data_IF_064558133474
#
_entry.id   IF_064558133474
#
_cell.length_a   1.000
_cell.length_b   1.000
_cell.length_c   1.000
_cell.angle_alpha   90.00
_cell.angle_beta   90.00
_cell.angle_gamma   90.00
#
_symmetry.space_group_name_H-M   'P 1'
#
loop_
_entity.id
_entity.type
_entity.pdbx_description
1 polymer ?
#
# COMPACT_ATOMS: atom_id res chain seq x y z
N UNK A 1 12.31 -5.69 13.90
CA UNK A 1 12.12 -5.08 13.47
C UNK A 1 10.70 -6.16 12.41
N UNK A 2 10.19 -5.75 12.79
CA UNK A 2 8.76 -6.57 11.88
C UNK A 2 9.00 -5.85 9.84
N UNK A 3 9.20 -7.05 9.28
CA UNK A 3 9.02 -6.55 8.07
C UNK A 3 8.45 -6.82 6.96
N UNK A 4 6.80 -6.98 7.54
CA UNK A 4 5.50 -6.54 7.12
C UNK A 4 4.43 -5.66 7.50
N UNK A 5 3.91 -5.05 6.38
CA UNK A 5 2.70 -3.75 6.71
C UNK A 5 1.65 -4.78 6.47
N UNK A 6 0.79 -4.67 7.46
CA UNK A 6 -0.76 -5.01 6.91
C UNK A 6 -2.08 -3.61 7.12
N UNK A 7 -2.44 -4.43 6.39
CA UNK A 7 -3.62 -2.73 6.17
C UNK A 7 -4.71 -3.44 5.98
N UNK A 8 -5.45 -3.41 7.04
CA UNK A 8 -6.88 -4.02 7.08
C UNK A 8 -7.94 -3.21 6.37
N UNK A 9 -8.24 -3.72 5.05
CA UNK A 9 -9.34 -3.17 4.24
C UNK A 9 -10.79 -3.60 4.51
N UNK A 10 -11.61 -2.61 4.73
CA UNK A 10 -13.29 -2.97 4.29
C UNK A 10 -13.30 -3.93 3.35
N UNK A 11 -14.75 -4.79 3.44
CA UNK A 11 -15.10 -5.12 1.86
C UNK A 11 -15.32 -4.20 0.92
N UNK A 12 -16.14 -3.20 1.13
CA UNK A 12 -16.18 -1.91 0.09
C UNK A 12 -14.89 -1.56 -0.47
N UNK A 13 -13.84 -1.15 0.38
CA UNK A 13 -12.84 -0.60 0.61
C UNK A 13 -11.82 -1.62 -0.35
N UNK A 14 -11.52 -3.17 -0.22
CA UNK A 14 -11.08 -4.35 -1.28
C UNK A 14 -11.88 -4.13 -2.36
N UNK A 15 -13.33 -4.17 -2.48
CA UNK A 15 -13.75 -4.29 -3.79
C UNK A 15 -13.32 -3.19 -4.86
N UNK A 16 -13.36 -2.10 -4.30
CA UNK A 16 -12.84 -0.73 -5.02
C UNK A 16 -11.51 -0.86 -5.36
N UNK A 17 -10.28 -0.83 -4.13
CA UNK A 17 -9.19 -1.49 -4.70
C UNK A 17 -8.97 -1.92 -5.79
N UNK A 18 -9.18 -3.59 -5.62
CA UNK A 18 -9.14 -4.61 -6.70
C UNK A 18 -10.12 -4.26 -8.24
N UNK A 19 -11.19 -3.26 -8.46
CA UNK A 19 -11.53 -2.83 -9.43
C UNK A 19 -10.69 -2.06 -10.26
N UNK A 20 -10.15 -0.84 -8.93
CA UNK A 20 -9.19 0.00 -9.88
C UNK A 20 -7.74 -0.55 -10.28
N UNK A 21 -7.07 -1.74 -9.90
CA UNK A 21 -6.17 -2.49 -10.26
C UNK A 21 -6.00 -3.16 -11.40
N UNK A 22 -8.03 -3.65 -11.37
CA UNK A 22 -7.63 -4.51 -12.54
C UNK A 22 -8.20 -3.05 -13.96
N UNK A 23 -8.21 -2.27 -13.50
CA UNK A 23 -8.72 -0.89 -14.93
C UNK A 23 -7.17 -0.91 -15.46
N UNK A 24 -5.92 -0.78 -14.80
CA UNK A 24 -4.81 -0.54 -15.19
C UNK A 24 -3.56 -1.72 -14.87
N UNK A 25 -4.28 -3.42 -15.36
CA UNK A 25 -3.97 -4.43 -15.33
C UNK A 25 -2.65 -4.75 -14.19
N UNK A 26 -2.91 -4.09 -13.22
CA UNK A 26 -2.28 -4.50 -12.11
C UNK A 26 -3.01 -5.40 -10.78
N UNK A 27 -1.73 -5.68 -9.63
CA UNK A 27 -2.39 -6.08 -8.74
C UNK A 27 -2.74 -5.74 -7.55
N UNK A 28 -4.05 -5.59 -7.13
CA UNK A 28 -4.59 -5.03 -5.60
C UNK A 28 -3.01 -4.63 -5.11
N UNK A 29 -2.72 -5.18 -4.74
CA UNK A 29 -1.40 -5.45 -3.99
C UNK A 29 -0.14 -4.65 -4.46
N UNK A 30 0.12 -4.63 -5.44
CA UNK A 30 1.19 -3.67 -6.23
C UNK A 30 0.47 -2.29 -6.81
N UNK A 31 -0.84 -2.16 -6.56
CA UNK A 31 -1.57 -0.56 -6.85
C UNK A 31 -1.23 -0.05 -5.36
N UNK A 32 -1.61 -0.65 -4.04
CA UNK A 32 -1.67 -0.30 -2.85
C UNK A 32 -0.39 0.21 -2.65
N UNK A 33 0.96 -0.54 -3.17
CA UNK A 33 2.16 -0.49 -2.62
C UNK A 33 2.59 1.01 -3.42
N UNK A 34 2.10 1.11 -4.98
CA UNK A 34 2.29 2.26 -5.39
C UNK A 34 1.54 3.49 -4.90
N UNK A 35 0.42 3.49 -4.50
CA UNK A 35 -0.16 4.38 -3.75
C UNK A 35 0.31 5.00 -2.54
N UNK A 36 0.79 3.77 -1.57
CA UNK A 36 1.08 4.10 -0.51
C UNK A 36 2.60 5.08 -0.44
N UNK A 37 3.74 4.29 -1.66
CA UNK A 37 4.76 4.81 -1.92
C UNK A 37 4.53 6.48 -2.29
N UNK A 38 3.61 6.68 -3.57
CA UNK A 38 3.62 8.19 -3.61
C UNK A 38 2.78 8.83 -2.67
N UNK A 39 1.75 8.50 -2.20
CA UNK A 39 1.22 9.56 -0.54
C UNK A 39 2.29 10.11 0.42
N UNK A 40 3.42 8.68 0.20
CA UNK A 40 4.21 8.89 1.71
C UNK A 40 5.59 9.90 1.37
N UNK A 41 6.10 9.85 -0.10
CA UNK A 41 6.59 10.40 -1.07
C UNK A 41 6.54 12.11 -1.04
N UNK A 42 5.16 12.42 -1.07
CA UNK A 42 3.99 13.33 -1.34
C UNK A 42 3.83 14.25 0.66
N UNK A 43 3.35 13.50 0.95
CA UNK A 43 3.18 13.74 2.22
C UNK A 43 3.86 13.99 3.03
N UNK A 44 4.70 15.11 3.27
CA UNK A 44 5.57 15.16 4.88
C UNK A 44 5.35 14.41 5.95
N UNK A 45 3.84 13.69 6.42
CA UNK A 45 3.25 13.87 7.47
C UNK A 45 3.91 12.47 8.19
N UNK A 46 4.48 12.34 9.36
CA UNK A 46 4.90 11.24 9.78
C UNK A 46 3.70 10.59 10.45
N UNK A 47 3.67 9.93 9.53
CA UNK A 47 2.49 8.64 10.04
C UNK A 47 3.12 7.22 9.82
N UNK A 48 3.12 6.73 10.91
CA UNK A 48 4.41 5.51 11.34
C UNK A 48 3.73 4.44 9.83
N UNK A 49 2.89 4.23 9.31
CA UNK A 49 2.85 3.15 7.98
C UNK A 49 4.01 4.26 6.78
N UNK A 50 4.01 5.62 6.38
CA UNK A 50 4.85 6.57 5.64
C UNK A 50 6.35 5.78 6.12
N UNK A 51 6.41 6.53 7.01
CA UNK A 51 8.54 6.05 7.83
C UNK A 51 8.30 4.44 7.61
N UNK A 52 7.25 3.42 8.00
CA UNK A 52 7.31 2.01 7.43
C UNK A 52 7.78 1.73 5.92
N UNK A 53 7.16 2.25 5.21
CA UNK A 53 6.86 2.31 4.10
C UNK A 53 8.38 3.16 2.98
N UNK A 54 8.45 4.21 3.82
CA UNK A 54 10.36 4.80 3.12
C UNK A 54 10.93 3.36 3.83
N UNK A 55 11.40 2.75 4.64
CA UNK A 55 11.82 1.94 4.63
C UNK A 55 11.70 0.38 3.85
N UNK A 56 10.53 0.17 3.35
CA UNK A 56 10.38 -0.65 2.28
C UNK A 56 11.02 -1.44 1.12
N UNK A 57 12.02 0.33 0.45
CA UNK A 57 12.83 -0.39 -1.10
C UNK A 57 13.56 -1.64 -0.10
N UNK A 58 12.97 -2.67 -1.67
CA UNK A 58 13.76 -3.94 -1.32
C UNK A 58 12.90 -5.20 -0.23
N UNK A 59 11.24 -5.00 0.27
CA UNK A 59 10.78 -5.66 1.26
C UNK A 59 9.73 -6.04 0.31
N UNK A 60 9.00 -7.15 1.15
CA UNK A 60 7.74 -8.03 0.62
C UNK A 60 6.56 -6.66 1.18
N UNK A 61 5.18 -6.48 0.32
CA UNK A 61 4.05 -5.52 0.98
C UNK A 61 3.07 -6.96 0.46
N UNK A 62 2.31 -6.92 1.39
CA UNK A 62 1.10 -8.06 1.54
C UNK A 62 -0.02 -7.46 2.09
N UNK A 63 -1.30 -7.44 1.05
CA UNK A 63 -2.34 -7.10 1.46
C UNK A 63 -3.09 -8.42 2.57
N UNK A 64 -4.27 -8.40 2.80
CA UNK A 64 -4.86 -8.79 3.56
C UNK A 64 -5.40 -10.01 3.02
#
# INVERSE_FOLDING_TARGET
>A
MNTRIEIRLSEDEWSLLNAAADSIHSSPEELARISLMQRCMVMSVDEEVCDSTRGMLGRAFQLN
#
